data_IF_196894493826
#
_entry.id   IF_196894493826
#
_cell.length_a   1.000
_cell.length_b   1.000
_cell.length_c   1.000
_cell.angle_alpha   90.00
_cell.angle_beta   90.00
_cell.angle_gamma   90.00
#
_symmetry.space_group_name_H-M   'P 1'
#
loop_
_entity.id
_entity.type
_entity.pdbx_description
1 polymer ?
#
# COMPACT_ATOMS: atom_id res chain seq x y z
N UNK A 1 6.76 -20.97 -2.53
CA UNK A 1 6.05 -19.90 -3.14
C UNK A 1 6.34 -19.08 -1.77
N UNK A 2 6.15 -17.77 -1.60
CA UNK A 2 6.17 -16.79 -0.38
C UNK A 2 4.70 -16.83 0.36
N UNK A 3 4.88 -16.78 1.54
CA UNK A 3 3.64 -17.23 2.49
C UNK A 3 3.44 -15.30 2.23
N UNK A 4 2.15 -14.52 1.83
CA UNK A 4 1.81 -13.23 2.21
C UNK A 4 0.42 -13.48 3.35
N UNK A 5 0.83 -12.74 4.44
CA UNK A 5 0.05 -13.06 5.14
C UNK A 5 -0.44 -11.29 5.76
N UNK A 6 0.29 -10.58 5.53
CA UNK A 6 0.21 -8.71 5.50
C UNK A 6 0.33 -7.93 4.42
N UNK A 7 -0.77 -6.88 4.35
CA UNK A 7 -0.46 -6.32 3.26
C UNK A 7 -0.79 -4.79 3.82
N UNK A 8 0.49 -4.52 3.53
CA UNK A 8 0.96 -3.06 3.66
C UNK A 8 0.99 -2.07 2.46
N UNK A 9 -0.05 -1.42 2.70
CA UNK A 9 -0.42 -0.31 1.71
C UNK A 9 -0.18 0.97 2.02
N UNK A 10 0.51 1.96 0.19
CA UNK A 10 0.20 3.42 0.86
C UNK A 10 -1.17 3.53 0.53
N UNK A 11 -1.80 4.67 0.81
CA UNK A 11 -3.16 5.27 1.05
C UNK A 11 -3.45 5.94 -0.20
N UNK A 12 -2.92 7.35 -0.48
CA UNK A 12 -3.64 8.42 -1.58
C UNK A 12 -2.66 7.55 -2.92
N UNK A 13 -3.65 7.99 -4.14
CA UNK A 13 -2.99 6.58 -5.28
C UNK A 13 -3.19 5.29 -5.29
N UNK A 14 -3.30 4.80 -4.21
CA UNK A 14 -3.07 3.41 -4.00
C UNK A 14 -4.54 2.67 -3.72
N UNK A 15 -4.60 2.80 -2.44
CA UNK A 15 -6.00 2.37 -1.92
C UNK A 15 -7.30 3.65 -1.83
N UNK A 16 -7.20 4.42 -1.77
CA UNK A 16 -7.91 5.80 -2.61
C UNK A 16 -7.56 6.10 -3.60
N UNK A 17 -8.21 7.23 -4.60
CA UNK A 17 -7.67 8.08 -5.14
C UNK A 17 -6.98 8.90 -4.57
N UNK A 18 -5.91 9.46 -5.80
CA UNK A 18 -5.11 10.57 -5.31
C UNK A 18 -5.89 11.78 -6.04
N UNK A 19 -6.02 12.74 -4.85
CA UNK A 19 -6.70 13.97 -4.53
C UNK A 19 -5.82 15.22 -4.09
N UNK A 20 -4.82 15.54 -4.56
CA UNK A 20 -4.17 16.74 -4.05
C UNK A 20 -4.06 17.30 -2.42
N UNK A 21 -3.47 16.31 -1.31
CA UNK A 21 -3.92 16.98 -0.23
C UNK A 21 -5.05 17.16 0.27
N UNK A 22 -5.56 15.74 0.58
CA UNK A 22 -7.52 15.64 0.17
C UNK A 22 -7.58 15.56 1.76
N UNK A 23 -8.93 16.97 1.96
CA UNK A 23 -9.56 17.60 3.40
C UNK A 23 -10.47 17.30 3.80
N UNK A 24 -11.18 16.92 3.13
CA UNK A 24 -12.67 16.37 2.80
C UNK A 24 -13.19 14.90 2.47
N UNK A 25 -13.88 14.70 3.86
CA UNK A 25 -13.75 13.31 4.13
C UNK A 25 -14.72 13.10 3.19
N UNK A 26 -15.68 13.84 2.29
CA UNK A 26 -16.44 13.02 1.80
C UNK A 26 -16.18 12.70 0.08
N UNK A 27 -15.29 13.00 0.02
CA UNK A 27 -14.23 13.00 -1.39
C UNK A 27 -13.20 11.37 -1.30
N UNK A 28 -13.63 11.36 -0.40
CA UNK A 28 -12.62 9.56 -0.26
C UNK A 28 -13.46 8.77 -1.37
N UNK A 29 -12.67 8.23 -2.12
CA UNK A 29 -12.90 7.47 -2.98
C UNK A 29 -12.05 6.17 -2.94
N UNK A 30 -12.35 5.27 -2.77
CA UNK A 30 -11.98 3.42 -3.23
C UNK A 30 -10.90 3.78 -4.36
N UNK A 31 -10.34 3.21 -4.92
CA UNK A 31 -9.77 2.75 -6.26
C UNK A 31 -10.86 1.64 -6.47
N UNK A 32 -11.65 1.94 -7.67
CA UNK A 32 -12.39 0.36 -8.12
C UNK A 32 -11.47 -0.79 -8.66
N UNK A 33 -12.46 -1.44 -7.78
CA UNK A 33 -12.04 -2.88 -7.71
C UNK A 33 -11.25 -3.69 -6.77
N UNK A 34 -11.05 -2.98 -5.73
CA UNK A 34 -10.35 -3.10 -4.56
C UNK A 34 -10.80 -3.82 -3.37
N UNK A 35 -12.31 -3.33 -3.41
CA UNK A 35 -13.00 -3.93 -2.07
C UNK A 35 -12.97 -6.00 -2.68
N UNK A 36 -13.77 -6.21 -3.31
CA UNK A 36 -14.21 -7.97 -3.59
C UNK A 36 -12.52 -8.57 -2.75
N UNK A 37 -11.47 -8.46 -3.96
CA UNK A 37 -10.39 -9.18 -3.10
C UNK A 37 -9.94 -8.81 -2.07
N UNK A 38 -9.92 -7.42 -1.39
CA UNK A 38 -9.99 -6.74 -0.13
C UNK A 38 -10.18 -8.23 0.95
N UNK A 39 -12.06 -7.99 1.12
CA UNK A 39 -13.00 -8.79 1.43
C UNK A 39 -12.10 -10.45 1.40
N UNK A 40 -12.14 -11.03 0.57
CA UNK A 40 -11.47 -12.66 0.23
C UNK A 40 -10.20 -12.63 0.83
N UNK A 41 -9.46 -11.81 0.79
CA UNK A 41 -8.31 -11.93 1.55
C UNK A 41 -8.26 -11.74 3.25
N UNK A 42 -9.03 -10.43 3.31
CA UNK A 42 -9.98 -10.92 4.62
C UNK A 42 -10.14 -12.18 5.59
N UNK A 43 -11.25 -13.13 4.81
CA UNK A 43 -12.03 -14.20 4.80
C UNK A 43 -10.17 -15.39 4.74
N UNK A 44 -9.32 -14.98 3.88
CA UNK A 44 -8.46 -15.98 4.02
C UNK A 44 -6.63 -15.81 5.06
N UNK A 45 -7.33 -14.78 6.42
CA UNK A 45 -6.78 -14.29 6.96
C UNK A 45 -5.39 -13.65 6.75
N UNK A 46 -5.60 -12.74 6.04
CA UNK A 46 -4.43 -11.50 5.42
C UNK A 46 -5.01 -10.49 6.67
N UNK A 47 -4.20 -9.49 7.04
CA UNK A 47 -4.19 -8.63 8.06
C UNK A 47 -3.43 -7.28 6.83
N UNK A 48 -4.66 -6.48 6.95
CA UNK A 48 -4.41 -5.31 5.75
C UNK A 48 -3.52 -3.80 7.19
N UNK A 49 -2.64 -3.32 6.80
CA UNK A 49 -1.95 -2.06 7.66
C UNK A 49 -1.93 -0.76 6.36
N UNK A 50 -1.73 0.38 7.12
CA UNK A 50 -1.65 1.66 6.19
C UNK A 50 0.03 2.48 6.40
N UNK A 51 0.84 2.62 5.65
CA UNK A 51 2.07 3.65 5.75
C UNK A 51 1.86 4.68 4.65
N UNK A 52 1.69 5.96 5.22
CA UNK A 52 1.80 6.94 4.12
C UNK A 52 2.61 8.63 4.84
N UNK A 53 2.77 8.92 3.21
CA UNK A 53 3.57 10.45 3.66
C UNK A 53 2.62 11.03 3.05
N UNK A 54 2.76 12.02 4.39
CA UNK A 54 1.83 13.52 4.61
C UNK A 54 2.09 14.56 5.06
N UNK A 55 3.09 14.83 3.87
CA UNK A 55 4.06 16.10 3.60
C UNK A 55 3.14 17.01 3.89
N UNK A 56 1.70 17.41 3.41
CA UNK A 56 0.89 18.42 3.56
C UNK A 56 0.56 18.85 4.89
N UNK A 57 0.66 18.12 5.97
CA UNK A 57 0.92 18.66 7.25
C UNK A 57 1.90 19.25 7.45
N UNK A 58 3.01 19.08 6.98
CA UNK A 58 4.34 19.47 7.36
C UNK A 58 4.42 20.84 6.56
N UNK A 59 3.71 20.85 5.49
CA UNK A 59 4.29 22.43 5.18
C UNK A 59 2.56 23.12 5.23
N UNK A 60 2.09 22.62 6.15
CA UNK A 60 0.81 24.01 6.76
C UNK A 60 -0.18 23.44 5.65
N UNK A 61 -0.30 22.66 4.46
CA UNK A 61 -1.61 22.97 3.94
C UNK A 61 -3.16 21.67 4.32
N UNK A 62 -2.39 20.89 5.29
CA UNK A 62 -3.42 19.77 5.93
C UNK A 62 -3.20 20.21 7.31
N UNK A 63 -3.88 20.22 8.61
CA UNK A 63 -3.65 20.06 9.58
C UNK A 63 -3.63 18.08 9.54
N UNK A 64 -3.24 18.04 10.59
CA UNK A 64 -3.28 16.90 11.75
C UNK A 64 -4.86 16.23 11.65
N UNK A 65 -5.98 16.93 12.01
CA UNK A 65 -7.09 16.87 12.11
C UNK A 65 -8.09 16.73 11.10
N UNK A 66 -7.55 17.32 9.85
CA UNK A 66 -8.03 16.73 8.56
C UNK A 66 -7.65 15.56 8.03
N UNK A 67 -6.30 15.25 8.17
CA UNK A 67 -5.55 13.95 8.21
C UNK A 67 -6.64 13.12 8.43
N UNK A 68 -6.97 13.33 10.18
CA UNK A 68 -7.58 12.12 11.04
C UNK A 68 -9.24 11.74 10.43
N UNK A 69 -9.66 12.95 10.19
CA UNK A 69 -11.27 12.89 9.63
C UNK A 69 -11.21 11.91 8.13
N UNK A 70 -10.33 12.12 7.02
CA UNK A 70 -10.06 11.37 6.31
C UNK A 70 -10.13 10.55 6.27
N UNK A 71 -8.86 9.80 6.74
CA UNK A 71 -8.78 8.67 7.42
C UNK A 71 -9.91 7.66 8.37
N UNK A 72 -10.44 8.48 9.68
CA UNK A 72 -11.54 7.64 10.08
C UNK A 72 -12.73 7.54 8.48
N UNK A 73 -12.83 8.42 7.97
CA UNK A 73 -13.66 8.10 6.88
C UNK A 73 -13.38 6.46 5.58
N UNK A 74 -12.21 6.56 5.43
CA UNK A 74 -11.59 5.05 5.10
C UNK A 74 -11.78 4.22 5.85
N UNK A 75 -11.50 3.91 6.89
CA UNK A 75 -11.70 3.05 7.76
C UNK A 75 -13.55 2.45 7.91
N UNK A 76 -14.48 3.70 8.14
CA UNK A 76 -15.69 3.31 8.39
C UNK A 76 -16.39 2.73 7.10
N UNK A 77 -15.54 2.96 5.49
CA UNK A 77 -16.03 3.07 4.46
C UNK A 77 -15.71 1.25 4.26
N UNK A 78 -14.05 1.15 4.92
CA UNK A 78 -13.80 -0.44 5.15
C UNK A 78 -14.55 -1.59 5.64
N UNK A 79 -14.81 -0.83 6.33
CA UNK A 79 -15.26 -1.93 8.19
C UNK A 79 -16.88 -2.20 7.47
N UNK A 80 -17.50 -1.09 6.86
CA UNK A 80 -18.62 -1.17 6.13
C UNK A 80 -18.95 -2.39 5.01
N UNK A 81 -17.60 -2.69 4.62
CA UNK A 81 -17.33 -4.19 3.63
C UNK A 81 -17.10 -4.89 4.36
N UNK A 82 -16.63 -5.05 5.48
CA UNK A 82 -16.40 -6.13 6.25
C UNK A 82 -14.57 -6.43 6.83
N UNK A 83 -13.94 -5.04 6.09
CA UNK A 83 -12.72 -4.99 5.62
C UNK A 83 -11.99 -3.86 7.35
N UNK A 84 -11.15 -4.77 7.69
CA UNK A 84 -10.56 -4.35 9.01
C UNK A 84 -9.21 -4.15 9.04
N UNK A 85 -8.72 -3.06 9.06
CA UNK A 85 -7.14 -1.92 9.21
C UNK A 85 -6.74 -2.50 10.56
N UNK A 86 -5.48 -3.59 10.71
CA UNK A 86 -5.17 -3.56 11.99
C UNK A 86 -4.31 -2.29 12.50
N UNK A 87 -3.39 -1.53 11.65
CA UNK A 87 -3.13 -0.66 12.34
C UNK A 87 -2.90 0.59 10.90
N UNK A 88 -2.69 1.80 11.25
CA UNK A 88 -1.98 3.13 10.68
C UNK A 88 -0.91 3.25 11.04
N UNK A 89 0.32 4.14 9.95
CA UNK A 89 1.47 4.98 10.48
C UNK A 89 1.23 5.71 9.40
N UNK A 90 1.56 7.37 9.93
CA UNK A 90 1.80 8.30 8.51
C UNK A 90 3.05 9.31 9.09
N UNK A 91 3.68 9.54 8.01
CA UNK A 91 4.61 10.54 8.39
C UNK A 91 4.40 12.18 8.21
N UNK A 92 4.07 13.13 8.95
CA UNK A 92 3.84 14.22 8.91
C UNK A 92 4.41 15.62 8.52
N UNK A 93 5.43 14.81 8.58
CA UNK A 93 6.59 15.86 7.56
C UNK A 93 6.95 16.24 6.19
N UNK A 94 7.13 17.49 5.87
CA UNK A 94 7.73 17.51 5.03
C UNK A 94 9.25 17.13 4.32
N UNK A 95 9.27 16.77 3.04
CA UNK A 95 10.67 16.39 2.74
C UNK A 95 12.20 16.54 3.29
N UNK A 96 12.24 17.96 3.20
CA UNK A 96 13.06 18.65 3.99
C UNK A 96 13.25 18.62 5.41
N UNK A 97 12.85 17.80 6.06
CA UNK A 97 12.47 17.70 7.55
C UNK A 97 13.34 16.73 7.83
N UNK A 98 14.20 15.82 7.13
CA UNK A 98 14.88 15.17 7.30
C UNK A 98 14.25 13.24 8.66
N UNK A 99 13.39 13.61 8.81
CA UNK A 99 12.76 12.97 9.47
C UNK A 99 12.98 11.25 9.40
N UNK A 100 12.99 10.34 10.51
CA UNK A 100 13.09 8.69 9.77
C UNK A 100 11.77 8.30 9.84
N UNK A 101 10.78 8.60 9.73
CA UNK A 101 9.75 8.09 9.14
C UNK A 101 9.03 8.31 8.13
N UNK A 102 9.31 9.29 7.15
CA UNK A 102 8.95 9.49 5.93
C UNK A 102 9.66 8.35 5.23
N UNK A 103 9.15 7.29 4.27
CA UNK A 103 9.54 6.77 3.06
C UNK A 103 10.19 7.58 2.21
N UNK A 104 11.62 6.97 2.18
CA UNK A 104 11.36 5.28 2.27
C UNK A 104 12.26 5.25 3.17
N UNK A 105 12.60 5.69 4.27
CA UNK A 105 12.75 5.01 6.01
C UNK A 105 11.55 4.50 6.11
N UNK A 106 12.03 3.50 6.98
CA UNK A 106 12.15 2.58 7.87
C UNK A 106 11.25 3.11 8.95
N UNK A 107 10.93 4.06 9.02
CA UNK A 107 10.13 4.61 10.80
C UNK A 107 9.05 4.42 10.67
N UNK A 108 7.92 4.43 9.64
CA UNK A 108 6.85 3.55 9.54
C UNK A 108 6.15 2.11 9.79
N UNK A 109 7.30 1.44 9.59
CA UNK A 109 7.61 -0.18 9.46
C UNK A 109 7.75 -0.50 10.97
N UNK A 110 8.85 0.22 12.18
CA UNK A 110 9.26 -0.03 13.42
C UNK A 110 8.02 0.13 13.68
N UNK A 111 7.28 1.87 13.60
CA UNK A 111 6.24 1.27 14.45
C UNK A 111 4.97 0.48 14.29
N UNK A 112 4.60 0.08 13.37
CA UNK A 112 3.63 -0.82 12.97
C UNK A 112 4.17 -2.48 13.43
N UNK A 113 5.28 -2.37 13.17
CA UNK A 113 6.22 -3.93 13.49
C UNK A 113 6.12 -4.08 14.95
N UNK A 114 6.26 -2.80 15.53
CA UNK A 114 6.64 -2.77 17.02
C UNK A 114 5.65 -3.05 18.05
N UNK A 115 4.09 -2.58 17.21
CA UNK A 115 2.75 -2.55 18.01
C UNK A 115 1.77 -3.76 17.59
N UNK A 116 2.31 -4.37 16.51
CA UNK A 116 1.44 -5.50 15.95
C UNK A 116 1.80 -6.47 15.44
N UNK A 117 3.37 -7.00 15.69
CA UNK A 117 4.30 -8.09 15.81
C UNK A 117 4.58 -8.42 14.05
N UNK A 118 4.75 -7.38 13.41
CA UNK A 118 4.80 -7.87 11.76
C UNK A 118 5.86 -8.55 11.47
N UNK A 119 6.19 -9.15 10.64
CA UNK A 119 7.20 -10.07 9.74
C UNK A 119 7.47 -9.51 8.18
N UNK A 120 8.38 -9.05 8.33
CA UNK A 120 8.73 -8.42 6.67
C UNK A 120 8.76 -9.70 5.68
N UNK A 121 9.25 -10.62 5.67
CA UNK A 121 9.23 -11.86 5.24
C UNK A 121 7.97 -12.44 4.78
N UNK A 122 6.73 -12.15 5.36
CA UNK A 122 5.56 -12.61 5.41
C UNK A 122 4.17 -11.34 4.69
N UNK A 123 5.11 -10.27 4.17
CA UNK A 123 4.30 -8.60 4.15
C UNK A 123 4.74 -8.41 2.88
N UNK A 124 3.49 -8.17 1.82
CA UNK A 124 4.05 -7.07 0.45
C UNK A 124 3.83 -5.27 1.11
N UNK A 125 4.38 -4.91 0.15
CA UNK A 125 4.87 -3.05 0.35
C UNK A 125 3.65 -2.96 -0.87
N UNK A 126 2.47 -2.11 -1.27
CA UNK A 126 1.89 -2.13 -2.61
C UNK A 126 1.56 -0.52 -2.42
N UNK A 127 2.25 0.64 -3.05
CA UNK A 127 2.46 1.87 -3.60
C UNK A 127 2.40 2.04 -4.94
N UNK A 128 1.94 3.48 -5.13
CA UNK A 128 2.32 4.16 -6.28
C UNK A 128 3.64 5.01 -6.66
N UNK A 129 4.32 5.04 -5.78
CA UNK A 129 5.49 5.99 -5.67
C UNK A 129 6.84 4.94 -5.60
N UNK A 130 8.16 5.22 -6.36
CA UNK A 130 9.16 4.74 -5.58
C UNK A 130 9.66 4.92 -4.95
N UNK A 131 9.17 5.64 -4.04
CA UNK A 131 9.08 5.62 -2.04
C UNK A 131 9.16 4.25 -1.74
N UNK A 132 7.81 4.23 -1.90
CA UNK A 132 7.16 2.58 -1.48
C UNK A 132 7.81 1.57 -1.72
N UNK A 133 8.52 1.37 -3.00
CA UNK A 133 9.31 0.49 -3.80
C UNK A 133 10.15 0.33 -2.58
N UNK A 134 11.44 1.49 -2.29
CA UNK A 134 12.36 1.20 -1.65
C UNK A 134 12.07 1.26 -0.21
N UNK A 135 10.93 1.52 0.36
CA UNK A 135 10.33 1.38 1.68
C UNK A 135 10.59 -0.20 1.64
N UNK A 136 9.76 -0.69 1.26
CA UNK A 136 9.31 -2.48 1.20
C UNK A 136 10.78 -2.62 0.95
N UNK A 137 11.41 -2.76 0.43
CA UNK A 137 12.91 -3.36 -0.11
C UNK A 137 13.87 -2.46 1.51
N UNK A 138 13.99 -1.69 1.71
CA UNK A 138 14.68 -1.36 2.98
C UNK A 138 13.85 -1.65 4.02
N UNK A 139 12.75 -2.22 4.16
CA UNK A 139 12.23 -3.09 5.37
C UNK A 139 12.36 -4.53 5.10
N UNK A 140 12.83 -5.17 4.03
CA UNK A 140 12.75 -6.41 3.77
C UNK A 140 11.69 -6.99 3.57
N UNK A 141 10.83 -7.18 2.78
CA UNK A 141 9.31 -7.47 2.33
C UNK A 141 9.71 -8.24 1.58
N UNK A 142 8.38 -9.33 1.55
CA UNK A 142 8.57 -10.54 0.69
C UNK A 142 8.56 -10.37 -0.64
N UNK A 143 7.79 -9.25 -0.92
CA UNK A 143 7.55 -8.72 -2.22
C UNK A 143 6.91 -7.14 -1.99
N UNK A 144 7.30 -6.37 -3.47
CA UNK A 144 6.91 -4.97 -3.60
C UNK A 144 6.45 -5.22 -5.07
N UNK A 145 5.27 -4.16 -4.98
CA UNK A 145 4.12 -4.15 -6.08
C UNK A 145 4.19 -2.57 -5.96
N UNK A 146 4.15 -2.30 -7.35
CA UNK A 146 4.34 -0.55 -7.90
C UNK A 146 2.89 -0.95 -8.73
N UNK A 147 1.89 0.06 -8.40
CA UNK A 147 0.83 -0.07 -9.00
C UNK A 147 0.80 1.33 -9.75
N UNK A 148 0.23 1.15 -10.78
CA UNK A 148 0.04 2.39 -12.10
C UNK A 148 -1.36 3.67 -11.87
N UNK A 149 -1.93 3.20 -10.62
CA UNK A 149 -2.98 4.57 -10.22
C UNK A 149 -1.66 5.51 -10.10
N UNK A 150 -2.41 6.60 -9.72
CA UNK A 150 -2.01 8.07 -8.59
C UNK A 150 -0.60 8.61 -9.65
N UNK A 151 0.21 8.45 -8.71
CA UNK A 151 1.56 8.63 -9.05
C UNK A 151 2.35 7.36 -10.25
N UNK A 152 2.11 6.18 -10.24
CA UNK A 152 2.56 5.04 -10.12
C UNK A 152 3.21 4.56 -12.11
N UNK A 153 2.42 5.65 -12.86
CA UNK A 153 2.64 5.67 -14.34
C UNK A 153 3.86 6.56 -14.59
N UNK A 154 3.88 8.02 -13.77
CA UNK A 154 5.24 8.36 -13.87
C UNK A 154 6.32 7.38 -12.80
N UNK A 155 5.80 6.97 -11.91
CA UNK A 155 7.19 6.15 -11.59
C UNK A 155 7.60 5.07 -12.23
N UNK A 156 6.88 4.39 -12.60
CA UNK A 156 6.79 3.27 -14.01
C UNK A 156 7.95 3.99 -15.13
N UNK A 157 7.73 4.97 -15.31
CA UNK A 157 8.53 5.80 -16.60
C UNK A 157 10.40 6.11 -15.64
N UNK A 158 10.07 6.37 -14.74
CA UNK A 158 11.37 6.84 -14.22
C UNK A 158 12.19 5.59 -13.90
N UNK A 159 11.86 4.57 -13.73
CA UNK A 159 12.24 3.27 -13.24
C UNK A 159 12.74 2.07 -15.02
N UNK A 160 12.06 2.72 -15.82
CA UNK A 160 12.01 2.57 -17.37
C UNK A 160 11.72 0.99 -17.23
N UNK A 161 10.48 1.28 -17.09
CA UNK A 161 9.89 -0.51 -16.34
C UNK A 161 8.71 -0.58 -17.99
N UNK A 162 9.11 -2.04 -18.26
CA UNK A 162 8.17 -2.18 -19.79
C UNK A 162 6.30 -2.12 -19.17
N UNK A 163 6.11 -1.52 -20.82
CA UNK A 163 4.78 -1.27 -20.65
C UNK A 163 4.06 -2.54 -20.07
N UNK A 164 2.66 -2.46 -19.12
CA UNK A 164 1.72 -3.36 -18.86
C UNK A 164 1.36 -4.42 -20.46
N UNK A 165 1.15 -5.40 -20.44
CA UNK A 165 0.61 -6.31 -21.29
C UNK A 165 -0.68 -6.77 -20.97
N UNK A 166 -0.60 -7.17 -19.74
CA UNK A 166 -1.63 -7.78 -18.39
C UNK A 166 -2.05 -6.85 -17.33
N UNK A 167 -2.84 -7.33 -16.35
CA UNK A 167 -3.35 -6.79 -15.61
C UNK A 167 -2.31 -6.41 -14.56
N UNK A 168 -1.25 -7.88 -14.29
CA UNK A 168 -0.24 -7.93 -13.70
C UNK A 168 1.11 -8.28 -13.87
N UNK A 169 2.11 -7.77 -14.22
CA UNK A 169 3.26 -8.96 -14.62
C UNK A 169 4.73 -8.61 -13.80
N UNK A 170 5.17 -9.88 -13.19
CA UNK A 170 6.53 -9.71 -12.67
C UNK A 170 7.95 -8.57 -13.17
N UNK A 171 8.10 -8.51 -12.00
CA UNK A 171 9.56 -7.25 -12.82
C UNK A 171 11.30 -8.16 -12.74
N UNK A 172 12.20 -7.44 -13.36
CA UNK A 172 13.18 -8.25 -12.96
C UNK A 172 14.19 -7.74 -11.79
N UNK A 173 14.79 -8.82 -11.13
CA UNK A 173 15.23 -8.27 -9.74
C UNK A 173 15.89 -7.20 -10.26
N UNK A 174 16.27 -6.10 -9.01
CA UNK A 174 17.33 -4.56 -9.37
C UNK A 174 16.81 -3.76 -8.26
N UNK A 175 17.74 -2.56 -8.27
CA UNK A 175 18.09 -1.74 -7.24
C UNK A 175 16.65 -0.99 -7.56
N UNK A 176 15.59 -0.19 -6.71
CA UNK A 176 14.07 0.59 -6.73
C UNK A 176 13.19 0.11 -7.77
N UNK A 177 13.62 -1.53 -8.05
CA UNK A 177 12.47 -2.00 -9.19
C UNK A 177 11.76 -2.59 -7.93
N UNK A 178 10.35 -3.07 -8.67
CA UNK A 178 9.30 -3.60 -7.67
C UNK A 178 9.44 -4.98 -8.49
N UNK A 179 9.09 -5.73 -7.03
CA UNK A 179 8.31 -7.35 -7.28
C UNK A 179 7.91 -7.64 -8.65
N UNK A 180 6.64 -6.78 -8.41
CA UNK A 180 5.49 -6.79 -9.56
C UNK A 180 5.06 -5.67 -9.82
N UNK A 181 4.41 -5.07 -10.89
CA UNK A 181 4.00 -4.22 -11.42
C UNK A 181 2.62 -4.46 -11.91
N UNK A 182 1.59 -3.64 -11.46
CA UNK A 182 0.28 -4.07 -11.85
C UNK A 182 -1.01 -2.67 -12.16
N UNK A 183 -1.61 -2.82 -12.87
CA UNK A 183 -2.07 -1.96 -13.15
C UNK A 183 -2.78 -0.79 -12.31
N UNK A 184 -3.39 -1.73 -11.04
CA UNK A 184 -4.00 -1.32 -10.64
C UNK A 184 -4.16 -2.32 -8.67
N UNK A 185 -4.35 -1.25 -7.44
CA UNK A 185 -4.72 -1.93 -6.34
C UNK A 185 -4.99 -3.57 -6.50
N UNK A 186 -6.46 -3.65 -7.12
CA UNK A 186 -7.23 -4.94 -7.32
C UNK A 186 -7.01 -6.16 -8.47
N UNK A 187 -6.17 -5.30 -9.18
CA UNK A 187 -5.58 -6.87 -10.21
C UNK A 187 -4.55 -7.55 -9.13
N UNK A 188 -3.69 -6.64 -8.61
CA UNK A 188 -2.42 -7.45 -7.90
C UNK A 188 -3.30 -8.38 -6.55
N UNK A 189 -4.39 -7.69 -6.04
CA UNK A 189 -4.90 -8.09 -4.66
C UNK A 189 -5.50 -9.88 -5.33
N UNK A 190 -6.67 -9.77 -6.26
CA UNK A 190 -7.21 -10.93 -7.03
C UNK A 190 -6.44 -11.49 -7.61
N UNK A 191 -4.85 -11.68 -8.12
CA UNK A 191 -3.88 -12.45 -8.42
C UNK A 191 -3.27 -13.12 -6.90
N UNK A 192 -3.02 -12.09 -5.65
CA UNK A 192 -2.71 -12.79 -4.15
C UNK A 192 -4.01 -13.93 -3.99
N UNK A 193 -5.47 -13.25 -4.03
CA UNK A 193 -6.41 -14.57 -4.14
C UNK A 193 -5.56 -15.81 -4.47
N UNK A 194 -5.81 -15.73 -6.26
CA UNK A 194 -6.09 -16.95 -6.87
C UNK A 194 -4.57 -17.56 -6.14
N UNK A 195 -3.43 -17.37 -5.75
CA UNK A 195 -2.40 -17.68 -5.52
C UNK A 195 -2.24 -18.52 -4.01
N UNK A 196 -3.15 -18.11 -2.93
CA UNK A 196 -3.54 -18.59 -1.60
C UNK A 196 -4.80 -19.50 -1.60
N UNK A 197 -5.51 -19.29 -2.63
CA UNK A 197 -6.15 -20.73 -2.49
C UNK A 197 -6.20 -21.59 -3.53
N UNK A 198 -5.12 -21.98 -4.63
CA UNK A 198 -4.27 -23.04 -5.20
C UNK A 198 -3.42 -23.23 -4.02
N UNK A 199 -2.77 -22.65 -3.13
CA UNK A 199 -2.00 -23.19 -1.90
C UNK A 199 -3.23 -24.24 -1.02
N UNK A 200 -4.41 -23.55 -0.86
CA UNK A 200 -5.51 -24.32 -0.48
C UNK A 200 -5.77 -25.55 -0.67
N UNK A 201 -5.98 -25.34 -2.21
CA UNK A 201 -6.69 -26.71 -2.50
C UNK A 201 -5.38 -28.00 -2.96
N UNK A 202 -4.40 -27.86 -2.71
CA UNK A 202 -3.55 -28.55 -2.45
C UNK A 202 -3.00 -29.63 -1.41
N UNK A 203 -3.29 -28.83 -0.17
CA UNK A 203 -3.50 -29.61 1.13
C UNK A 203 -4.62 -29.86 2.12
N UNK A 204 -5.34 -30.54 0.67
CA UNK A 204 -6.92 -31.39 1.28
C UNK A 204 -6.86 -32.61 0.31
#
# INVERSE_FOLDING_TARGET
MTHIDTILLDRDGTLIEERHYLKDPDQVALIPGTVAPLRRLAELGCRFFLASNQSGIGRGILTEDDFRRVHERLQAMLLAEGIHLGGAAFCPHAPEAGCDCRKPRTGLWKQLAGQFGLNPENTVMIGDKIADIRFGQAVGCAETVLVLTGHGLEAAEKLDLEALNSAVRPCAPGPDRPTWLARDLGSYLELLVQKKESVHAHRI
#
